data_IF_705529890709
#
_entry.id   IF_705529890709
#
_cell.length_a   1.000
_cell.length_b   1.000
_cell.length_c   1.000
_cell.angle_alpha   90.00
_cell.angle_beta   90.00
_cell.angle_gamma   90.00
#
_symmetry.space_group_name_H-M   'P 1'
#
loop_
_entity.id
_entity.type
_entity.pdbx_description
1 polymer ?
#
# COMPACT_ATOMS: atom_id res chain seq x y z
N UNK A 1 0.02 -7.93 13.37
CA UNK A 1 0.57 -7.57 12.42
C UNK A 1 -0.77 -8.08 10.71
N UNK A 2 -0.98 -6.83 10.73
CA UNK A 2 -2.27 -7.24 9.85
C UNK A 2 -2.11 -7.74 8.36
N UNK A 3 -0.75 -7.43 7.59
CA UNK A 3 -0.62 -7.41 6.64
C UNK A 3 -0.03 -8.92 6.69
N UNK A 4 0.57 -10.05 7.30
CA UNK A 4 1.16 -10.98 7.05
C UNK A 4 -0.44 -12.10 7.01
N UNK A 5 -1.77 -11.48 7.15
CA UNK A 5 -3.08 -12.43 7.35
C UNK A 5 -3.37 -12.36 5.92
N UNK A 6 -3.28 -10.77 5.05
CA UNK A 6 -3.72 -10.80 3.67
C UNK A 6 -3.25 -10.89 2.01
N UNK A 7 -1.87 -10.91 2.15
CA UNK A 7 -1.17 -11.39 1.66
C UNK A 7 -0.08 -12.63 1.31
N UNK A 8 -0.49 -13.16 0.81
CA UNK A 8 0.23 -14.47 0.94
C UNK A 8 2.17 -15.22 0.41
N UNK A 9 2.62 -13.51 0.50
CA UNK A 9 4.13 -13.21 0.63
C UNK A 9 4.74 -12.15 0.67
N UNK A 10 5.30 -12.03 1.81
CA UNK A 10 5.57 -10.27 2.23
C UNK A 10 6.71 -9.72 1.34
N UNK A 11 7.53 -10.81 0.21
CA UNK A 11 8.72 -10.45 -0.09
C UNK A 11 8.44 -11.56 -1.22
N UNK A 12 8.20 -10.84 -2.26
CA UNK A 12 8.89 -12.19 -3.79
C UNK A 12 10.10 -11.25 -4.50
N UNK A 13 11.12 -11.80 -5.58
CA UNK A 13 11.95 -11.27 -6.13
C UNK A 13 10.85 -9.78 -7.11
N UNK A 14 10.71 -9.13 -7.54
CA UNK A 14 10.55 -8.22 -8.85
C UNK A 14 11.55 -7.88 -9.94
N UNK A 15 11.72 -8.38 -10.95
CA UNK A 15 12.46 -8.66 -11.90
C UNK A 15 11.48 -7.38 -13.10
N UNK A 16 12.68 -6.65 -13.63
CA UNK A 16 11.81 -6.22 -14.76
C UNK A 16 10.53 -6.38 -16.06
N UNK A 17 9.97 -5.82 -15.35
CA UNK A 17 8.61 -7.06 -16.55
C UNK A 17 7.43 -7.41 -15.52
N UNK A 18 8.09 -7.46 -14.41
CA UNK A 18 6.68 -8.12 -13.39
C UNK A 18 5.92 -7.23 -12.76
N UNK A 19 4.77 -7.71 -12.67
CA UNK A 19 3.92 -6.82 -11.67
C UNK A 19 3.68 -7.46 -10.07
N UNK A 20 3.31 -7.09 -9.19
CA UNK A 20 2.54 -7.84 -7.95
C UNK A 20 1.38 -7.17 -7.51
N UNK A 21 0.12 -8.22 -7.07
CA UNK A 21 -0.84 -7.67 -6.71
C UNK A 21 -0.80 -7.63 -5.24
N UNK A 22 -0.66 -6.47 -4.33
CA UNK A 22 -0.78 -7.02 -2.78
C UNK A 22 -1.75 -6.34 -2.40
N UNK A 23 -2.48 -6.50 -1.09
CA UNK A 23 -3.43 -5.58 -0.27
C UNK A 23 -2.65 -4.74 1.10
N UNK A 24 -2.94 -3.82 0.95
CA UNK A 24 -2.01 -2.82 1.86
C UNK A 24 -3.16 -2.12 3.39
N UNK A 25 -2.63 -2.95 4.07
CA UNK A 25 -4.02 -2.76 5.38
C UNK A 25 -3.61 -1.70 6.22
N UNK A 26 -4.26 -0.90 7.17
CA UNK A 26 -3.99 0.25 7.72
C UNK A 26 -4.59 0.12 9.30
N UNK A 27 -4.34 -0.08 10.39
CA UNK A 27 -5.19 0.42 11.36
C UNK A 27 -5.55 1.47 11.59
N UNK A 28 -6.63 1.80 11.82
CA UNK A 28 -7.25 3.08 11.86
C UNK A 28 -8.36 3.10 13.22
N UNK A 29 -8.05 4.52 13.63
CA UNK A 29 -9.33 4.20 14.82
C UNK A 29 -10.80 3.98 13.90
N UNK A 30 -11.75 3.46 14.73
CA UNK A 30 -13.48 3.72 14.64
C UNK A 30 -14.03 5.11 13.93
N UNK A 31 -15.06 4.68 13.64
CA UNK A 31 -15.60 5.67 12.48
C UNK A 31 -14.35 7.05 11.38
N UNK A 32 -13.26 6.42 11.06
CA UNK A 32 -11.98 6.88 10.21
C UNK A 32 -12.86 6.53 9.26
N UNK A 33 -12.98 7.96 8.79
CA UNK A 33 -13.23 8.00 6.51
C UNK A 33 -12.04 8.43 6.22
N UNK A 34 -11.36 7.29 5.44
CA UNK A 34 -10.31 8.09 4.94
C UNK A 34 -10.38 8.73 3.35
N UNK A 35 -9.48 9.92 3.56
CA UNK A 35 -9.61 10.95 2.48
C UNK A 35 -9.29 10.40 1.09
N UNK A 36 -7.82 10.51 1.28
CA UNK A 36 -7.03 9.98 0.09
C UNK A 36 -5.50 9.18 0.46
N UNK A 37 -4.80 8.57 0.02
CA UNK A 37 -3.89 7.93 -0.07
C UNK A 37 -2.85 8.71 -1.06
N UNK A 38 -1.54 8.72 -0.24
CA UNK A 38 -0.56 9.32 -0.83
C UNK A 38 1.30 8.23 -0.95
N UNK A 39 0.88 7.86 -1.97
CA UNK A 39 1.86 6.89 -2.77
C UNK A 39 3.38 7.42 -2.98
N UNK A 40 4.72 6.40 -2.79
CA UNK A 40 5.90 7.30 -2.37
C UNK A 40 6.81 5.98 -3.48
N UNK A 41 7.54 5.93 -4.76
CA UNK A 41 8.38 5.11 -4.69
C UNK A 41 9.45 4.90 -4.09
N UNK A 42 10.09 6.12 -3.94
CA UNK A 42 11.24 6.23 -2.91
C UNK A 42 11.27 7.10 -1.74
N UNK A 43 12.18 7.07 -1.03
CA UNK A 43 12.35 8.46 0.42
C UNK A 43 12.75 9.81 -0.37
N UNK A 44 13.26 10.36 -1.47
CA UNK A 44 13.20 11.46 -2.07
C UNK A 44 11.99 11.84 -3.19
N UNK A 45 10.83 10.96 -3.36
CA UNK A 45 9.94 11.31 -4.25
C UNK A 45 9.02 12.19 -3.68
N UNK A 46 8.23 12.72 -4.40
CA UNK A 46 6.68 13.70 -4.32
C UNK A 46 5.66 13.21 -4.27
N UNK A 47 5.60 12.10 -4.56
CA UNK A 47 4.35 11.47 -3.89
C UNK A 47 3.70 11.29 -5.00
N UNK A 48 2.39 10.41 -5.19
CA UNK A 48 1.30 10.66 -5.66
C UNK A 48 0.09 10.36 -4.84
N UNK A 49 -0.93 11.54 -4.86
CA UNK A 49 -2.07 11.80 -4.17
C UNK A 49 -3.09 10.94 -5.01
N UNK A 50 -4.02 9.99 -4.25
CA UNK A 50 -5.46 9.68 -4.76
C UNK A 50 -6.61 10.04 -3.83
N UNK A 51 -7.31 10.13 -3.98
CA UNK A 51 -8.71 10.69 -3.61
C UNK A 51 -8.85 9.20 -3.60
N UNK A 52 -9.51 8.62 -2.03
CA UNK A 52 -10.45 7.71 -1.38
C UNK A 52 -11.80 8.43 -1.43
N UNK A 53 -12.73 7.38 -2.33
CA UNK A 53 -14.43 7.80 -2.47
C UNK A 53 -14.77 6.46 -2.07
#
# INVERSE_FOLDING_TARGET
>A
MAEINVNDHLSTPINPGNSVDVTIVFDVPVDTVPAALELHDSMFSGGAKVALR
#
